data_IF_668580858947
#
_entry.id   IF_668580858947
#
_cell.length_a   1.000
_cell.length_b   1.000
_cell.length_c   1.000
_cell.angle_alpha   90.00
_cell.angle_beta   90.00
_cell.angle_gamma   90.00
#
_symmetry.space_group_name_H-M   'P 1'
#
loop_
_entity.id
_entity.type
_entity.pdbx_description
1 polymer ?
#
# COMPACT_ATOMS: atom_id res chain seq x y z
N UNK A 1 -5.17 -24.51 3.54
CA UNK A 1 -4.12 -23.46 3.91
C UNK A 1 -4.76 -22.47 3.91
N UNK A 2 -4.89 -21.63 4.70
CA UNK A 2 -5.88 -20.20 5.00
C UNK A 2 -4.57 -19.53 3.51
N UNK A 3 -5.31 -19.18 2.92
CA UNK A 3 -4.83 -17.82 1.96
C UNK A 3 -5.00 -16.75 3.02
N UNK A 4 -3.78 -16.38 3.24
CA UNK A 4 -3.59 -14.74 3.84
C UNK A 4 -4.23 -14.01 2.56
N UNK A 5 -5.43 -13.63 2.93
CA UNK A 5 -6.40 -12.73 2.30
C UNK A 5 -5.11 -10.77 2.28
N UNK A 6 -4.60 -11.03 1.25
CA UNK A 6 -3.57 -10.14 0.51
C UNK A 6 -4.76 -8.99 0.57
N UNK A 7 -4.91 -7.79 1.36
CA UNK A 7 -5.59 -6.88 1.52
C UNK A 7 -4.90 -6.16 0.74
N UNK A 8 -5.91 -4.77 0.18
CA UNK A 8 -5.44 -3.51 -0.43
C UNK A 8 -4.60 -2.86 0.25
N UNK A 9 -3.48 -2.27 0.19
CA UNK A 9 -3.04 -1.07 0.64
C UNK A 9 -3.53 -0.18 1.64
N UNK A 10 -3.01 0.20 2.95
CA UNK A 10 -4.03 1.03 3.36
C UNK A 10 -3.59 2.66 2.98
N UNK A 11 -2.67 2.97 2.34
CA UNK A 11 -2.83 4.07 1.75
C UNK A 11 -3.51 4.60 0.69
N UNK A 12 -4.09 5.67 0.96
CA UNK A 12 -5.67 5.79 -0.15
C UNK A 12 -5.30 6.24 -1.21
N UNK A 13 -4.04 6.93 -1.80
CA UNK A 13 -3.68 7.21 -3.25
C UNK A 13 -2.59 6.15 -3.88
N UNK A 14 -3.29 4.61 -3.04
CA UNK A 14 -2.16 3.46 -3.10
C UNK A 14 -2.87 2.41 -3.89
N UNK A 15 -2.41 1.35 -5.10
CA UNK A 15 -3.79 0.61 -5.67
C UNK A 15 -3.36 -0.80 -5.48
N UNK A 16 -1.65 -1.02 -4.40
CA UNK A 16 -1.32 -2.22 -4.63
C UNK A 16 -1.41 -2.88 -3.09
N UNK A 17 -0.99 -4.61 -3.59
CA UNK A 17 -2.00 -5.49 -2.24
C UNK A 17 -0.49 -4.96 -1.19
N UNK A 18 -1.26 -4.96 -0.22
CA UNK A 18 -0.55 -5.61 1.10
C UNK A 18 -0.45 -7.06 1.13
N UNK A 19 1.00 -7.28 1.68
CA UNK A 19 1.53 -8.52 1.72
C UNK A 19 0.50 -9.40 3.28
N UNK A 20 0.71 -10.47 3.16
CA UNK A 20 0.11 -11.22 4.37
C UNK A 20 0.17 -10.86 5.85
N UNK A 21 -0.42 -10.24 6.35
CA UNK A 21 -0.39 -9.56 7.54
C UNK A 21 -0.12 -8.38 7.53
N UNK A 22 0.15 -7.61 6.79
CA UNK A 22 0.86 -6.11 6.26
C UNK A 22 -0.05 -5.45 6.48
N UNK A 23 -0.49 -4.17 6.67
CA UNK A 23 -1.49 -2.80 6.11
C UNK A 23 -0.74 -2.55 4.94
N UNK A 24 -0.26 -2.24 4.79
CA UNK A 24 0.81 -1.46 3.43
C UNK A 24 1.39 -2.40 2.61
N UNK A 25 2.01 -1.75 1.59
CA UNK A 25 2.50 -2.66 0.18
C UNK A 25 4.11 -2.70 0.74
N UNK A 26 4.60 -1.51 1.25
CA UNK A 26 5.62 -0.82 1.71
C UNK A 26 5.90 0.11 3.03
N UNK A 27 6.91 0.21 3.24
CA UNK A 27 7.39 1.18 4.49
C UNK A 27 7.10 2.27 3.96
N UNK A 28 7.58 3.27 2.74
CA UNK A 28 7.12 4.06 2.08
C UNK A 28 5.36 4.78 2.35
N UNK A 29 4.82 3.56 2.19
CA UNK A 29 3.23 3.78 2.24
C UNK A 29 2.29 3.22 3.52
N UNK A 30 3.42 3.04 4.46
CA UNK A 30 3.42 2.92 5.92
C UNK A 30 3.41 4.71 6.66
N UNK A 31 5.02 5.10 6.02
CA UNK A 31 5.10 6.47 6.30
C UNK A 31 3.83 7.67 5.99
N UNK A 32 4.25 7.19 4.41
CA UNK A 32 3.29 8.71 3.77
C UNK A 32 1.40 8.32 4.35
N UNK A 33 0.94 7.21 4.77
CA UNK A 33 -0.12 6.63 5.08
C UNK A 33 -1.00 7.55 6.28
N UNK A 34 0.10 8.04 7.42
CA UNK A 34 0.24 8.39 8.36
C UNK A 34 0.02 9.94 7.80
N UNK A 35 0.30 10.54 6.98
CA UNK A 35 0.57 12.05 6.20
C UNK A 35 -1.29 12.04 5.15
N UNK A 36 -1.64 12.74 5.51
CA UNK A 36 -3.17 12.75 5.24
C UNK A 36 -3.09 13.63 3.81
N UNK A 37 -2.40 14.29 3.00
CA UNK A 37 -2.31 15.12 2.31
C UNK A 37 -1.06 14.69 1.18
N UNK A 38 -0.83 12.68 0.92
CA UNK A 38 -0.71 12.27 -0.01
C UNK A 38 -1.30 12.34 -1.66
N UNK A 39 -1.14 12.87 -2.59
CA UNK A 39 -1.67 13.38 -3.81
C UNK A 39 -1.16 11.95 -4.74
N UNK A 40 0.13 11.68 -4.56
CA UNK A 40 0.40 10.34 -5.08
C UNK A 40 1.31 9.41 -4.46
N UNK A 41 1.05 8.22 -4.85
CA UNK A 41 1.95 7.20 -4.25
C UNK A 41 3.05 6.63 -5.17
N UNK A 42 3.98 7.02 -4.54
CA UNK A 42 5.35 7.16 -5.16
C UNK A 42 6.02 5.56 -4.38
N UNK A 43 5.35 4.43 -4.36
CA UNK A 43 5.64 3.40 -3.56
C UNK A 43 6.65 2.45 -4.58
N UNK A 44 6.66 3.27 -5.95
CA UNK A 44 7.89 2.37 -7.27
C UNK A 44 6.84 0.81 -7.76
N UNK A 45 5.96 0.67 -7.16
CA UNK A 45 4.91 -0.64 -7.44
C UNK A 45 4.48 -0.36 -8.87
N UNK A 46 4.35 -1.45 -9.73
CA UNK A 46 3.98 -1.32 -11.14
C UNK A 46 2.04 -1.19 -11.35
N UNK A 47 2.13 -1.47 -9.72
CA UNK A 47 0.47 -1.17 -9.89
C UNK A 47 0.25 0.43 -9.16
N UNK A 48 1.45 1.37 -8.73
CA UNK A 48 1.43 2.89 -8.61
C UNK A 48 1.71 3.59 -9.35
N UNK A 49 3.07 2.83 -10.19
CA UNK A 49 3.63 3.22 -11.30
C UNK A 49 3.04 3.74 -13.01
N UNK A 50 1.89 3.34 -13.33
CA UNK A 50 1.35 3.28 -13.80
C UNK A 50 0.40 4.74 -14.27
#
# INVERSE_FOLDING_TARGET
>A
MANPEQKKCAHPSCECLAPAGEKYCSQLCEDAGDDEVEIACDCGHTACAA
#
